data_IF_324967068614
#
_entry.id   IF_324967068614
#
_cell.length_a   1.000
_cell.length_b   1.000
_cell.length_c   1.000
_cell.angle_alpha   90.00
_cell.angle_beta   90.00
_cell.angle_gamma   90.00
#
_symmetry.space_group_name_H-M   'P 1'
#
loop_
_entity.id
_entity.type
_entity.pdbx_description
1 polymer ?
#
# COMPACT_ATOMS: atom_id res chain seq x y z
N UNK A 1 10.76 4.50 15.42
CA UNK A 1 10.67 3.99 13.84
C UNK A 1 10.31 3.13 13.38
N UNK A 2 9.86 3.04 13.04
CA UNK A 2 8.71 2.01 12.05
C UNK A 2 7.37 2.19 12.18
N UNK A 3 6.63 3.68 12.44
CA UNK A 3 5.34 3.87 12.68
C UNK A 3 4.65 3.94 11.55
N UNK A 4 5.14 4.28 10.27
CA UNK A 4 4.59 3.76 9.03
C UNK A 4 4.25 2.63 8.96
N UNK A 5 5.18 1.19 8.96
CA UNK A 5 4.60 0.11 8.96
C UNK A 5 3.52 -0.15 9.78
N UNK A 6 3.75 -0.43 11.13
CA UNK A 6 2.97 -0.19 12.11
C UNK A 6 1.42 0.37 11.44
N UNK A 7 1.20 1.46 10.88
CA UNK A 7 -0.01 2.03 10.31
C UNK A 7 -0.67 1.45 9.62
N UNK A 8 0.47 1.26 8.38
CA UNK A 8 -0.38 0.43 6.97
C UNK A 8 -0.40 -1.12 7.66
N UNK A 9 0.02 -1.83 8.54
CA UNK A 9 -0.64 -2.52 9.01
C UNK A 9 -1.66 -3.06 9.73
N UNK A 10 -1.51 -1.53 10.83
CA UNK A 10 -2.81 -1.17 11.61
C UNK A 10 -4.08 -1.07 10.76
N UNK A 11 -4.45 -0.74 9.49
CA UNK A 11 -5.12 -0.01 8.62
C UNK A 11 -5.56 -0.87 7.82
N UNK A 12 -4.58 -1.99 7.43
CA UNK A 12 -5.27 -3.27 6.61
C UNK A 12 -5.68 -3.96 7.64
N UNK A 13 -5.42 -4.16 8.96
CA UNK A 13 -6.24 -5.41 9.54
C UNK A 13 -7.19 -4.88 9.86
N UNK A 14 -7.16 -3.43 10.13
CA UNK A 14 -8.69 -2.67 10.27
C UNK A 14 -10.04 -2.54 9.28
N UNK A 15 -9.58 -2.43 8.20
CA UNK A 15 -10.48 -3.48 6.87
C UNK A 15 -11.00 -4.24 6.93
N UNK A 16 -10.18 -5.06 7.66
CA UNK A 16 -11.00 -6.68 8.04
C UNK A 16 -10.23 -7.35 6.55
N UNK A 17 -9.29 -7.25 6.34
CA UNK A 17 -8.36 -7.97 5.63
C UNK A 17 -7.34 -9.57 6.35
N UNK A 18 -8.80 -10.50 5.57
CA UNK A 18 -7.88 -11.75 6.65
C UNK A 18 -7.21 -12.30 6.59
N UNK A 19 -5.93 -12.23 5.97
CA UNK A 19 -4.71 -12.68 5.69
C UNK A 19 -3.84 -11.90 6.02
N UNK A 20 -2.42 -12.53 6.40
CA UNK A 20 -1.50 -12.03 7.46
C UNK A 20 -0.68 -11.10 6.10
N UNK A 21 -0.51 -10.04 6.51
CA UNK A 21 0.26 -8.76 5.41
C UNK A 21 1.46 -8.36 6.76
N UNK A 22 2.44 -7.90 6.22
CA UNK A 22 3.45 -6.97 7.04
C UNK A 22 3.12 -5.80 5.97
N UNK A 23 2.58 -4.78 7.03
CA UNK A 23 3.24 -3.09 6.56
C UNK A 23 4.27 -3.12 6.19
N UNK A 24 5.43 -3.42 6.80
CA UNK A 24 6.80 -3.26 5.86
C UNK A 24 7.36 -3.91 4.76
N UNK A 25 6.62 -5.23 4.26
CA UNK A 25 6.61 -5.41 2.70
C UNK A 25 5.95 -4.82 1.75
N UNK A 26 5.05 -4.21 2.08
CA UNK A 26 4.35 -3.63 1.57
C UNK A 26 5.03 -1.87 1.11
N UNK A 27 5.56 -1.47 2.45
CA UNK A 27 6.34 -0.28 2.45
C UNK A 27 7.52 -0.71 1.42
N UNK A 28 8.37 -1.50 1.43
CA UNK A 28 10.02 -1.85 1.03
C UNK A 28 9.13 -1.68 -0.32
N UNK A 29 8.29 -2.87 -1.18
CA UNK A 29 7.83 -2.91 -2.51
C UNK A 29 7.30 -1.43 -2.91
N UNK A 30 6.10 -0.78 -2.51
CA UNK A 30 6.32 0.43 -2.68
C UNK A 30 7.95 1.65 -3.00
N UNK A 31 8.64 1.37 -1.83
CA UNK A 31 9.49 2.01 -2.06
C UNK A 31 11.00 1.81 -3.27
N UNK A 32 10.88 0.79 -3.82
CA UNK A 32 11.27 -0.27 -4.44
C UNK A 32 10.79 0.11 -6.03
N UNK A 33 9.49 -0.10 -6.01
CA UNK A 33 8.72 0.64 -6.88
C UNK A 33 8.87 2.19 -7.52
N UNK A 34 9.21 2.70 -6.43
CA UNK A 34 8.65 4.60 -6.75
C UNK A 34 11.05 4.84 -7.07
N UNK A 35 11.72 3.63 -6.15
CA UNK A 35 13.17 4.35 -6.67
C UNK A 35 13.08 4.88 -8.22
N UNK A 36 13.84 5.72 -8.62
CA UNK A 36 14.20 6.58 -10.29
C UNK A 36 12.50 6.68 -10.78
N UNK A 37 11.18 7.03 -10.20
CA UNK A 37 10.56 7.51 -10.50
C UNK A 37 10.72 9.40 -10.18
N UNK A 38 10.19 10.07 -11.23
CA UNK A 38 10.00 11.36 -11.23
C UNK A 38 8.75 11.94 -10.49
N UNK A 39 8.67 13.34 -9.80
CA UNK A 39 7.41 13.42 -9.02
C UNK A 39 6.09 13.39 -9.84
N UNK A 40 5.05 12.48 -9.29
CA UNK A 40 3.82 12.65 -10.05
C UNK A 40 3.41 11.96 -9.32
N UNK A 41 1.74 11.38 -9.48
CA UNK A 41 0.95 10.71 -9.19
C UNK A 41 1.43 9.18 -9.76
N UNK A 42 1.11 8.33 -9.04
CA UNK A 42 1.52 6.56 -9.27
C UNK A 42 0.19 6.04 -9.03
N UNK A 43 -0.49 4.72 -9.66
CA UNK A 43 -1.22 3.53 -9.12
C UNK A 43 0.08 2.71 -9.06
N UNK A 44 0.13 1.86 -8.39
CA UNK A 44 1.25 0.55 -8.42
C UNK A 44 0.37 -0.23 -8.42
N UNK A 45 0.57 -1.24 -8.64
CA UNK A 45 -0.09 -2.91 -8.79
C UNK A 45 0.57 -3.92 -8.13
N UNK A 46 0.48 -4.70 -7.15
CA UNK A 46 1.05 -5.86 -6.08
C UNK A 46 0.97 -6.50 -6.00
N UNK A 47 0.62 -7.60 -6.78
CA UNK A 47 0.07 -9.03 -7.05
C UNK A 47 0.85 -9.74 -5.65
N UNK A 48 0.19 -10.18 -4.62
CA UNK A 48 0.98 -10.77 -3.33
C UNK A 48 0.71 -12.15 -3.67
N UNK A 49 -1.05 -12.94 -3.92
CA UNK A 49 -1.09 -13.89 -4.52
C UNK A 49 -2.11 -14.05 -5.72
N UNK A 50 -1.91 -14.90 -6.32
CA UNK A 50 -2.81 -15.53 -7.22
C UNK A 50 -4.13 -14.83 -7.59
N UNK A 51 -5.17 -14.83 -6.47
CA UNK A 51 -6.12 -14.14 -6.17
C UNK A 51 -6.58 -12.61 -5.62
N UNK A 52 -5.13 -12.07 -5.38
CA UNK A 52 -4.82 -10.88 -4.22
C UNK A 52 -4.31 -10.23 -5.03
N UNK A 53 -4.92 -8.98 -4.74
CA UNK A 53 -3.88 -7.68 -5.64
C UNK A 53 -4.18 -6.75 -4.91
N UNK A 54 -3.75 -6.17 -4.57
CA UNK A 54 -3.14 -4.70 -3.88
C UNK A 54 -3.31 -3.35 -5.15
N UNK A 55 -3.57 -2.43 -5.02
CA UNK A 55 -3.42 -1.04 -5.73
C UNK A 55 -3.24 0.00 -4.86
N UNK A 56 -1.87 0.79 -4.78
CA UNK A 56 -1.43 1.40 -3.78
C UNK A 56 -1.86 2.98 -5.00
N UNK A 57 -2.43 4.04 -4.53
CA UNK A 57 -2.24 5.50 -5.07
C UNK A 57 -1.20 6.03 -4.18
N UNK A 58 -0.46 6.30 -4.84
CA UNK A 58 0.96 6.96 -4.27
C UNK A 58 0.83 8.70 -4.88
N UNK A 59 1.72 9.62 -4.30
CA UNK A 59 2.13 10.30 -4.77
C UNK A 59 3.06 10.70 -4.28
N UNK A 60 4.28 11.33 -5.54
CA UNK A 60 6.06 11.07 -5.23
C UNK A 60 6.20 12.54 -5.02
N UNK A 61 6.83 13.23 -4.71
CA UNK A 61 6.34 14.79 -4.47
C UNK A 61 8.27 14.89 -3.48
N UNK A 62 9.36 15.54 -4.75
CA UNK A 62 10.34 15.96 -4.60
C UNK A 62 11.50 14.41 -4.16
N UNK A 63 11.49 14.06 -2.92
CA UNK A 63 12.16 13.04 -2.05
C UNK A 63 11.29 12.33 -1.50
N UNK A 64 9.84 12.81 -1.11
CA UNK A 64 9.26 12.08 -0.36
C UNK A 64 8.13 11.26 -1.22
N UNK A 65 7.49 10.16 -0.34
CA UNK A 65 6.01 9.88 -1.25
C UNK A 65 5.33 9.83 -0.42
N UNK A 66 3.80 10.33 -0.30
CA UNK A 66 2.73 10.27 -0.15
C UNK A 66 1.90 9.20 -0.47
N UNK A 67 1.54 8.02 0.42
CA UNK A 67 0.59 6.81 0.01
C UNK A 67 -1.05 7.71 0.69
N UNK A 68 -1.84 7.58 -0.92
CA UNK A 68 -3.06 8.37 -0.20
C UNK A 68 -4.35 7.05 -0.27
N UNK A 69 -4.15 6.10 -1.20
CA UNK A 69 -5.40 4.66 -0.34
C UNK A 69 -4.78 3.49 -1.47
N UNK A 70 -4.93 2.73 -0.55
CA UNK A 70 -4.77 1.08 -0.81
C UNK A 70 -5.78 0.35 -0.66
N UNK A 71 -6.26 -0.44 -1.92
CA UNK A 71 -7.01 -0.79 -2.66
C UNK A 71 -6.59 -2.67 -2.60
N UNK A 72 -7.27 -2.92 -1.59
CA UNK A 72 -7.00 -4.85 -1.95
C UNK A 72 -7.93 -5.61 -2.21
N UNK A 73 -8.10 -6.27 -3.54
CA UNK A 73 -9.15 -6.96 -4.03
C UNK A 73 -8.41 -8.27 -3.59
N UNK A 74 -9.52 -8.93 -3.02
CA UNK A 74 -9.34 -10.21 -2.15
C UNK A 74 -10.17 -10.91 -3.31
N UNK A 75 -10.42 -12.43 -3.40
CA UNK A 75 -11.61 -13.24 -3.78
C UNK A 75 -12.69 -13.13 -2.53
N UNK A 76 -12.33 -12.82 -1.36
CA UNK A 76 -13.48 -12.65 -0.32
C UNK A 76 -13.99 -11.61 -0.11
N UNK A 77 -13.57 -9.98 -0.65
CA UNK A 77 -14.06 -9.35 -0.75
C UNK A 77 -13.30 -7.95 -1.39
N UNK A 78 -13.31 -6.80 -1.15
CA UNK A 78 -12.65 -5.56 -1.99
C UNK A 78 -12.41 -4.37 -0.89
N UNK A 79 -11.06 -4.54 -0.07
CA UNK A 79 -11.28 -3.82 1.16
C UNK A 79 -10.19 -2.56 0.92
N UNK A 80 -10.86 -1.07 1.36
CA UNK A 80 -9.96 0.19 0.80
C UNK A 80 -9.49 0.17 2.36
N UNK A 81 -8.43 0.90 2.23
CA UNK A 81 -7.56 1.64 3.65
C UNK A 81 -7.12 3.55 2.87
N UNK A 82 -8.15 4.52 3.53
CA UNK A 82 -7.69 5.36 3.31
C UNK A 82 -6.63 5.78 3.76
N UNK A 83 -5.03 6.49 3.54
CA UNK A 83 -3.89 7.09 4.64
C UNK A 83 -3.65 8.86 4.17
N UNK A 84 -5.30 9.15 3.90
CA UNK A 84 -5.23 10.61 3.69
C UNK A 84 -5.89 11.30 4.88
N UNK A 85 -6.48 10.61 5.29
CA UNK A 85 -7.92 10.76 6.60
C UNK A 85 -6.83 10.99 7.73
#
# INVERSE_FOLDING_TARGET
MNELYELIEKKIKASGYPRPISGADVYDDICDQIDGKENGTYLLLSKFEEDVVFEYHITIRDEDFNLGVLTMKTPEGTFEVDFDA
#
